data_IF_040716091087
#
_entry.id   IF_040716091087
#
_cell.length_a   1.000
_cell.length_b   1.000
_cell.length_c   1.000
_cell.angle_alpha   90.00
_cell.angle_beta   90.00
_cell.angle_gamma   90.00
#
_symmetry.space_group_name_H-M   'P 1'
#
loop_
_entity.id
_entity.type
_entity.pdbx_description
1 polymer ?
#
# COMPACT_ATOMS: atom_id res chain seq x y z
N UNK A 1 4.44 -12.59 3.27
CA UNK A 1 3.64 -11.34 3.59
C UNK A 1 4.66 -10.70 1.94
N UNK A 2 4.08 -9.82 2.05
CA UNK A 2 4.54 -8.80 1.08
C UNK A 2 4.80 -7.34 1.90
N UNK A 3 5.95 -6.51 0.78
CA UNK A 3 6.21 -5.07 1.36
C UNK A 3 5.87 -4.22 0.43
N UNK A 4 4.85 -3.36 0.21
CA UNK A 4 4.79 -2.22 -0.36
C UNK A 4 5.74 -0.88 -0.01
N UNK A 5 6.24 -0.21 -1.22
CA UNK A 5 7.25 0.80 -1.02
C UNK A 5 6.39 1.78 -2.08
N UNK A 6 5.83 3.01 -1.48
CA UNK A 6 5.91 4.18 -2.42
C UNK A 6 6.56 4.91 -2.50
N UNK A 7 6.60 5.06 -4.27
CA UNK A 7 7.86 6.00 -4.65
C UNK A 7 6.99 7.33 -5.04
N UNK A 8 5.94 7.90 -5.24
CA UNK A 8 4.90 8.59 -5.45
C UNK A 8 5.07 9.65 -4.18
N UNK A 9 4.39 10.71 -4.26
CA UNK A 9 3.62 11.85 -3.75
C UNK A 9 2.53 11.54 -3.24
N UNK A 10 1.95 10.78 -1.70
CA UNK A 10 0.89 10.67 -2.18
C UNK A 10 -0.25 11.86 -1.09
N UNK A 11 -1.57 12.26 -1.15
CA UNK A 11 -1.92 13.08 -0.95
C UNK A 11 -3.15 12.27 -0.18
N UNK A 12 -3.43 13.40 1.00
CA UNK A 12 -4.30 12.64 2.40
C UNK A 12 -5.46 11.85 2.03
N UNK A 13 -5.85 12.12 1.04
CA UNK A 13 -6.99 11.13 0.08
C UNK A 13 -6.54 9.72 0.27
N UNK A 14 -5.31 9.90 0.21
CA UNK A 14 -4.93 8.25 -0.70
C UNK A 14 -4.32 7.82 0.59
N UNK A 15 -3.81 8.20 1.68
CA UNK A 15 -3.35 7.61 2.77
C UNK A 15 -4.72 7.00 3.32
N UNK A 16 -5.71 8.07 3.80
CA UNK A 16 -7.24 7.57 3.81
C UNK A 16 -7.78 6.11 3.38
N UNK A 17 -7.63 5.98 2.01
CA UNK A 17 -8.23 5.24 1.33
C UNK A 17 -7.33 3.66 1.63
N UNK A 18 -5.32 3.94 1.71
CA UNK A 18 -5.00 2.63 1.99
C UNK A 18 -4.61 1.95 3.06
N UNK A 19 -5.30 3.19 4.25
CA UNK A 19 -5.79 2.88 5.96
C UNK A 19 -6.66 1.37 5.84
N UNK A 20 -7.90 2.44 4.95
CA UNK A 20 -8.95 1.05 4.36
C UNK A 20 -8.52 -0.09 4.40
N UNK A 21 -7.89 -0.62 3.41
CA UNK A 21 -7.34 -1.53 2.31
C UNK A 21 -6.52 -2.37 3.79
N UNK A 22 -5.36 -1.65 4.33
CA UNK A 22 -4.77 -2.32 5.10
C UNK A 22 -5.76 -3.06 6.42
N UNK A 23 -6.63 -2.12 7.07
CA UNK A 23 -7.46 -2.92 7.52
C UNK A 23 -8.35 -3.69 7.62
N UNK A 24 -8.46 -3.91 5.78
CA UNK A 24 -9.29 -5.04 5.65
C UNK A 24 -8.56 -6.12 5.49
N UNK A 25 -7.44 -6.13 5.19
CA UNK A 25 -6.10 -7.07 4.51
C UNK A 25 -5.35 -7.74 5.77
N UNK A 26 -5.46 -7.23 6.81
CA UNK A 26 -4.82 -6.71 8.32
C UNK A 26 -3.61 -6.63 7.58
N UNK A 27 -3.40 -5.87 6.90
CA UNK A 27 -2.18 -4.76 6.85
C UNK A 27 -1.70 -4.29 7.57
N UNK A 28 -0.45 -3.21 7.76
CA UNK A 28 0.35 -2.98 8.75
C UNK A 28 0.90 -1.71 8.17
N UNK A 29 1.10 -0.35 8.32
CA UNK A 29 1.97 0.73 8.22
C UNK A 29 3.04 0.47 8.62
N UNK A 30 4.52 0.35 8.28
CA UNK A 30 5.83 0.26 9.08
C UNK A 30 6.75 1.73 9.14
N UNK A 31 6.40 2.30 7.69
CA UNK A 31 6.94 3.68 7.18
C UNK A 31 5.92 4.16 6.69
N UNK A 32 6.28 5.90 6.57
CA UNK A 32 5.29 6.65 6.01
C UNK A 32 5.11 6.42 4.37
N UNK A 33 5.88 5.39 3.95
CA UNK A 33 5.14 4.72 2.04
C UNK A 33 5.69 3.71 2.59
N UNK A 34 5.51 2.72 3.58
CA UNK A 34 6.19 1.32 3.15
C UNK A 34 4.68 0.66 4.23
N UNK A 35 4.52 -0.04 3.58
CA UNK A 35 3.54 -1.21 4.24
C UNK A 35 3.28 -2.79 4.48
N UNK A 36 3.48 -2.97 4.57
CA UNK A 36 2.88 -4.62 4.60
C UNK A 36 1.63 -5.44 5.30
N UNK A 37 1.88 -5.97 3.86
CA UNK A 37 0.33 -6.90 3.77
C UNK A 37 0.31 -7.97 3.19
N UNK A 38 -1.01 -8.66 3.52
CA UNK A 38 -0.54 -10.32 3.16
C UNK A 38 -0.86 -10.29 1.64
N UNK A 39 -1.81 -9.87 1.28
CA UNK A 39 -2.20 -9.94 -0.02
C UNK A 39 -2.13 -8.55 -0.57
N UNK A 40 -1.48 -7.90 -1.58
CA UNK A 40 -1.32 -6.61 -2.16
C UNK A 40 -2.12 -6.37 -3.77
N UNK A 41 -2.81 -7.47 -3.77
CA UNK A 41 -4.03 -7.26 -5.38
C UNK A 41 -4.83 -6.33 -5.02
N UNK A 42 -5.47 -5.99 -4.11
CA UNK A 42 -6.84 -4.82 -3.76
C UNK A 42 -5.89 -3.44 -3.85
N UNK A 43 -4.55 -3.40 -3.41
CA UNK A 43 -4.11 -2.53 -3.39
C UNK A 43 -3.19 -1.88 -4.38
N UNK A 44 -2.70 -2.55 -5.06
CA UNK A 44 -2.32 -2.47 -6.23
C UNK A 44 -3.19 -1.88 -7.11
N UNK A 45 -4.55 -2.72 -7.34
CA UNK A 45 -5.54 -2.21 -8.12
C UNK A 45 -5.87 -0.90 -7.90
N UNK A 46 -5.83 0.00 -6.84
CA UNK A 46 -5.94 1.37 -5.97
C UNK A 46 -5.09 2.36 -6.62
N UNK A 47 -3.74 1.83 -6.40
CA UNK A 47 -2.53 2.10 -6.58
C UNK A 47 -2.33 2.67 -8.11
N UNK A 48 -2.81 1.71 -9.20
CA UNK A 48 -2.70 2.08 -10.40
C UNK A 48 -3.90 2.92 -10.81
N UNK A 49 -5.15 2.85 -10.34
CA UNK A 49 -6.03 3.73 -10.26
C UNK A 49 -5.64 5.56 -10.45
N UNK A 50 -4.56 5.29 -9.25
CA UNK A 50 -4.58 6.74 -9.23
C UNK A 50 -2.94 7.44 -9.68
N UNK A 51 -2.59 5.91 -10.19
CA UNK A 51 -0.92 6.38 -11.08
C UNK A 51 0.12 6.73 -10.03
N UNK A 52 -0.31 6.10 -8.37
CA UNK A 52 0.53 6.10 -7.36
C UNK A 52 2.02 5.26 -8.09
N UNK A 53 3.61 5.71 -7.98
CA UNK A 53 4.10 4.79 -8.47
C UNK A 53 4.38 3.87 -7.30
N UNK A 54 5.09 2.56 -7.33
CA UNK A 54 5.56 1.99 -6.03
C UNK A 54 5.74 0.15 -6.59
N UNK A 55 6.80 -0.11 -5.53
CA UNK A 55 7.27 -1.16 -5.67
C UNK A 55 7.23 -2.46 -4.61
N UNK A 56 6.64 -3.87 -4.99
CA UNK A 56 6.51 -4.80 -4.27
C UNK A 56 7.61 -5.63 -3.71
N UNK A 57 7.71 -5.98 -2.81
CA UNK A 57 8.83 -7.08 -2.07
C UNK A 57 8.53 -7.94 -1.38
N UNK A 58 8.50 -9.06 -1.16
CA UNK A 58 8.28 -10.68 -0.98
C UNK A 58 9.02 -10.68 0.64
N UNK A 59 8.50 -11.05 1.66
CA UNK A 59 9.14 -11.01 2.74
C UNK A 59 9.00 -12.35 3.34
N UNK A 60 9.79 -13.17 3.97
CA UNK A 60 9.88 -14.43 3.84
C UNK A 60 9.29 -14.20 5.43
#
# INVERSE_FOLDING_TARGET
>A
MKLIYIRSTMEPKNYSTIRSILKKEQGKKIAPYVFKINDTQTLQEYLDQEKITYEIYQQE
#
